data_IF_479909183805
#
_entry.id   IF_479909183805
#
_cell.length_a   1.000
_cell.length_b   1.000
_cell.length_c   1.000
_cell.angle_alpha   90.00
_cell.angle_beta   90.00
_cell.angle_gamma   90.00
#
_symmetry.space_group_name_H-M   'P 1'
#
loop_
_entity.id
_entity.type
_entity.pdbx_description
1 polymer ?
#
# COMPACT_ATOMS: atom_id res chain seq x y z
N UNK A 1 2.82 2.93 12.40
CA UNK A 1 3.48 2.83 11.08
C UNK A 1 2.76 2.65 10.13
N UNK A 2 2.99 2.93 8.81
CA UNK A 2 2.00 3.61 8.31
C UNK A 2 1.45 2.60 6.60
N UNK A 3 0.43 2.00 6.78
CA UNK A 3 -0.35 0.87 5.89
C UNK A 3 0.14 1.22 4.78
N UNK A 4 0.35 1.58 3.66
CA UNK A 4 0.84 2.45 2.77
C UNK A 4 2.35 1.65 2.39
N UNK A 5 2.80 2.54 3.39
CA UNK A 5 4.37 2.39 3.17
C UNK A 5 5.12 1.08 3.58
N UNK A 6 4.39 0.06 4.18
CA UNK A 6 4.80 -1.25 4.87
C UNK A 6 4.42 -1.76 3.57
N UNK A 7 2.87 -2.19 2.94
CA UNK A 7 2.74 -2.67 1.54
C UNK A 7 3.80 -2.47 0.73
N UNK A 8 3.86 -1.23 0.13
CA UNK A 8 4.81 -0.63 -0.91
C UNK A 8 5.97 -1.26 -0.09
N UNK A 9 6.86 -1.44 0.88
CA UNK A 9 7.89 -2.51 1.18
C UNK A 9 8.16 -3.48 0.66
N UNK A 10 6.73 -4.24 1.06
CA UNK A 10 6.81 -5.38 0.86
C UNK A 10 6.28 -6.29 -0.26
N UNK A 11 6.07 -5.40 -1.23
CA UNK A 11 6.33 -5.42 -2.51
C UNK A 11 7.47 -5.42 -3.48
N UNK A 12 7.97 -3.88 -2.91
CA UNK A 12 9.11 -3.94 -3.49
C UNK A 12 10.14 -4.90 -3.78
N UNK A 13 10.08 -5.35 -2.39
CA UNK A 13 10.72 -6.33 -1.77
C UNK A 13 10.84 -7.86 -2.57
N UNK A 14 9.16 -8.28 -2.57
CA UNK A 14 9.14 -9.29 -3.36
C UNK A 14 9.30 -9.56 -4.68
N UNK A 15 9.16 -8.31 -5.49
CA UNK A 15 9.38 -7.98 -6.85
C UNK A 15 10.72 -7.77 -7.54
N UNK A 16 12.29 -7.37 -6.59
CA UNK A 16 12.80 -6.81 -6.59
C UNK A 16 12.83 -5.59 -7.42
N UNK A 17 11.63 -4.81 -7.10
CA UNK A 17 12.02 -3.22 -7.26
C UNK A 17 12.91 -2.28 -6.34
N UNK A 18 13.67 -1.48 -6.87
CA UNK A 18 13.96 -0.39 -6.12
C UNK A 18 13.66 0.89 -6.38
N UNK A 19 13.98 1.54 -5.39
CA UNK A 19 13.53 2.44 -4.86
C UNK A 19 13.50 3.90 -6.43
N UNK A 20 14.68 3.80 -6.77
CA UNK A 20 14.89 4.52 -8.29
C UNK A 20 14.06 4.28 -9.30
N UNK A 21 13.84 2.58 -9.67
CA UNK A 21 12.53 3.19 -10.90
C UNK A 21 11.64 3.34 -10.23
N UNK A 22 11.22 2.82 -9.35
CA UNK A 22 9.58 3.65 -8.97
C UNK A 22 9.55 5.12 -9.06
N UNK A 23 10.73 5.42 -8.82
CA UNK A 23 10.66 7.15 -8.10
C UNK A 23 10.83 7.57 -9.97
N UNK A 24 11.81 6.99 -10.46
CA UNK A 24 11.48 7.95 -12.00
C UNK A 24 10.23 7.05 -12.50
N UNK A 25 9.50 6.08 -12.31
CA UNK A 25 8.17 5.55 -12.97
C UNK A 25 7.01 6.84 -12.81
N UNK A 26 7.07 7.16 -11.61
CA UNK A 26 6.27 8.10 -10.99
C UNK A 26 6.67 9.47 -11.14
N UNK A 27 8.00 10.02 -11.84
CA UNK A 27 8.43 11.50 -12.11
C UNK A 27 8.99 12.15 -10.83
N UNK A 28 8.97 11.31 -9.40
CA UNK A 28 9.02 12.46 -7.53
C UNK A 28 10.49 11.91 -7.15
N UNK A 29 11.09 12.92 -6.44
CA UNK A 29 12.06 12.78 -6.12
C UNK A 29 12.65 11.32 -5.03
N UNK A 30 13.35 10.45 -5.55
CA UNK A 30 13.77 9.40 -5.11
C UNK A 30 13.52 9.39 -3.34
N UNK A 31 14.52 10.39 -2.72
CA UNK A 31 14.03 11.15 -1.49
C UNK A 31 12.25 10.50 -0.70
N UNK A 32 11.03 10.97 -1.23
CA UNK A 32 9.91 10.56 -0.97
C UNK A 32 9.56 8.93 -1.19
N UNK A 33 10.02 8.62 -2.09
CA UNK A 33 9.79 6.99 -2.34
C UNK A 33 10.91 6.63 -0.97
N UNK A 34 11.90 6.79 -0.64
CA UNK A 34 13.13 6.47 0.46
C UNK A 34 12.40 7.00 2.18
N UNK A 35 11.12 8.11 2.28
CA UNK A 35 10.63 8.04 3.27
C UNK A 35 9.63 7.07 3.61
N UNK A 36 8.59 6.68 2.45
CA UNK A 36 7.70 6.41 2.21
C UNK A 36 8.05 4.21 2.77
N UNK A 37 9.34 4.08 1.84
CA UNK A 37 9.98 2.61 2.13
C UNK A 37 10.23 2.19 3.28
N UNK A 38 11.23 3.23 4.09
CA UNK A 38 11.30 3.36 5.79
C UNK A 38 10.25 3.89 6.49
N UNK A 39 9.01 3.63 6.24
CA UNK A 39 7.94 3.79 6.94
C UNK A 39 7.84 5.28 7.61
N UNK A 40 9.02 6.11 7.33
CA UNK A 40 9.11 7.31 8.04
C UNK A 40 8.28 8.56 8.16
N UNK A 41 7.41 8.87 6.54
CA UNK A 41 6.46 8.94 6.17
C UNK A 41 5.43 8.48 5.56
N UNK A 42 4.04 8.24 5.85
CA UNK A 42 3.43 7.34 4.66
C UNK A 42 2.59 8.29 3.59
N UNK A 43 2.50 7.54 2.20
CA UNK A 43 2.04 7.90 1.21
C UNK A 43 0.60 8.81 1.29
N UNK A 44 0.12 10.05 0.91
CA UNK A 44 -1.14 10.37 0.78
C UNK A 44 -2.21 9.76 0.01
N UNK A 45 -3.43 9.70 0.21
CA UNK A 45 -3.87 8.61 -1.09
C UNK A 45 -4.29 9.22 -2.32
N UNK A 46 -4.16 10.26 -2.81
CA UNK A 46 -3.55 10.63 -4.02
C UNK A 46 -2.00 9.61 -4.53
N UNK A 47 -1.06 9.75 -3.48
CA UNK A 47 -0.32 9.25 -3.91
C UNK A 47 -0.10 7.55 -3.54
N UNK A 48 -0.84 6.90 -3.42
CA UNK A 48 -1.28 5.68 -3.18
C UNK A 48 -1.99 5.10 -4.62
N UNK A 49 -2.59 6.28 -5.11
CA UNK A 49 -3.29 5.80 -6.83
C UNK A 49 -1.62 6.02 -7.90
N UNK A 50 -1.24 7.16 -7.34
CA UNK A 50 0.06 6.95 -7.92
C UNK A 50 1.12 5.58 -8.18
N UNK A 51 1.59 5.42 -7.21
CA UNK A 51 2.21 4.35 -6.98
C UNK A 51 1.51 2.86 -7.48
N UNK A 52 0.31 2.96 -7.38
CA UNK A 52 -0.19 1.88 -8.21
C UNK A 52 -0.15 1.83 -9.89
N UNK A 53 -0.79 3.37 -10.23
CA UNK A 53 -0.19 3.22 -11.66
C UNK A 53 1.44 3.23 -11.89
N UNK A 54 2.47 3.34 -11.35
CA UNK A 54 3.92 3.60 -11.55
C UNK A 54 4.04 2.24 -11.65
N UNK A 55 3.58 0.91 -10.47
CA UNK A 55 3.53 -0.08 -10.17
C UNK A 55 3.31 -0.89 -11.27
N UNK A 56 2.00 -0.76 -12.03
CA UNK A 56 1.29 -1.29 -13.11
C UNK A 56 2.11 -1.46 -14.41
N UNK A 57 3.04 0.16 -14.32
CA UNK A 57 4.05 0.23 -15.62
C UNK A 57 5.34 -0.60 -15.28
N UNK A 58 5.73 -0.85 -14.13
CA UNK A 58 6.73 -1.69 -13.89
C UNK A 58 6.62 -2.88 -13.70
N UNK A 59 5.25 -3.58 -12.99
CA UNK A 59 5.25 -5.02 -13.10
C UNK A 59 3.55 -5.49 -12.82
N UNK A 60 2.65 -5.44 -13.50
CA UNK A 60 1.17 -5.61 -13.42
C UNK A 60 0.93 -6.69 -12.36
N UNK A 61 1.61 -7.78 -11.70
CA UNK A 61 0.99 -8.54 -10.14
C UNK A 61 1.81 -7.30 -9.25
N UNK A 62 2.87 -6.82 -9.64
CA UNK A 62 3.32 -6.29 -8.26
C UNK A 62 1.99 -4.56 -7.52
N UNK A 63 1.75 -4.07 -8.81
CA UNK A 63 0.47 -3.16 -8.51
C UNK A 63 -0.68 -3.90 -7.76
N UNK A 64 -1.26 -4.94 -8.27
CA UNK A 64 -2.12 -6.10 -7.68
C UNK A 64 -1.81 -6.38 -5.77
N UNK A 65 -0.70 -6.62 -6.29
CA UNK A 65 -0.35 -7.51 -4.92
C UNK A 65 -0.01 -6.14 -3.67
N UNK A 66 0.26 -4.93 -4.25
CA UNK A 66 0.47 -3.44 -3.39
C UNK A 66 -1.32 -3.15 -3.09
N UNK A 67 -2.09 -3.39 -3.77
CA UNK A 67 -3.67 -2.84 -3.88
C UNK A 67 -4.19 -4.16 -2.84
N UNK A 68 -4.28 -5.31 -2.74
CA UNK A 68 -4.22 -6.34 -1.88
C UNK A 68 -3.52 -6.51 -0.53
N UNK A 69 -2.43 -5.95 -0.26
CA UNK A 69 -1.92 -5.85 1.17
C UNK A 69 -2.18 -4.37 1.61
N UNK A 70 -2.33 -3.35 0.89
CA UNK A 70 -2.79 -2.36 1.33
C UNK A 70 -4.40 -2.53 1.85
N UNK A 71 -4.98 -2.47 1.21
CA UNK A 71 -6.45 -3.15 1.77
C UNK A 71 -6.95 -4.55 2.44
N UNK A 72 -5.92 -5.63 2.93
CA UNK A 72 -6.09 -6.56 3.59
C UNK A 72 -5.97 -6.40 4.67
N UNK A 73 -5.15 -4.89 5.10
CA UNK A 73 -5.03 -4.53 6.74
C UNK A 73 -6.94 -3.47 6.91
N UNK A 74 -7.29 -3.66 5.68
CA UNK A 74 -8.78 -3.16 6.09
C UNK A 74 -9.67 -3.73 6.20
N UNK A 75 -9.63 -4.92 7.04
CA UNK A 75 -10.22 -5.60 7.69
C UNK A 75 -11.46 -4.74 8.48
N UNK A 76 -12.63 -4.69 7.32
CA UNK A 76 -14.05 -4.32 8.27
C UNK A 76 -14.18 -5.40 9.47
N UNK A 77 -13.61 -5.24 10.25
CA UNK A 77 -14.15 -5.64 11.63
C UNK A 77 -15.85 -5.34 11.25
N UNK A 78 -16.27 -6.78 10.82
CA UNK A 78 -17.74 -7.21 10.73
C UNK A 78 -18.16 -6.57 12.19
N UNK A 79 -18.29 -5.44 12.50
CA UNK A 79 -19.32 -4.94 13.61
C UNK A 79 -20.33 -5.98 14.31
N UNK A 80 -20.02 -7.28 14.73
CA UNK A 80 -20.76 -8.31 15.13
C UNK A 80 -21.97 -7.58 16.53
N UNK A 81 -22.29 -6.65 16.14
CA UNK A 81 -24.10 -6.44 16.81
C UNK A 81 -24.86 -7.36 16.60
N UNK A 82 -24.38 -8.61 17.39
CA UNK A 82 -25.05 -9.61 17.97
C UNK A 82 -26.54 -8.86 19.16
N UNK A 83 -27.15 -7.55 17.75
CA UNK A 83 -28.21 -7.03 18.70
C UNK A 83 -29.30 -8.05 19.24
N UNK A 84 -29.77 -8.01 20.55
CA UNK A 84 -30.20 -9.10 21.46
C UNK A 84 -31.82 -9.27 20.59
N UNK A 85 -32.18 -10.84 21.22
CA UNK A 85 -33.22 -11.24 21.64
C UNK A 85 -33.00 -11.93 22.78
N UNK A 86 -33.09 -11.52 24.19
CA UNK A 86 -33.44 -11.73 25.43
C UNK A 86 -34.84 -12.22 25.16
N UNK A 87 -35.40 -13.42 25.72
CA UNK A 87 -36.78 -13.83 26.07
C UNK A 87 -37.02 -15.47 25.68
N UNK A 88 -36.95 -16.23 26.60
CA UNK A 88 -37.64 -16.57 27.70
C UNK A 88 -36.98 -17.35 28.90
#
# INVERSE_FOLDING_TARGET
MGKAGRALREVMQQYGINQNKLATTMGVGCSKIHYWFNETQDPVAESVADIVVALEKINRQAARDFVRLYLSDITFEEDDRSDEESTD
#
